data_IF_730534464411
#
_entry.id   IF_730534464411
#
_cell.length_a   1.000
_cell.length_b   1.000
_cell.length_c   1.000
_cell.angle_alpha   90.00
_cell.angle_beta   90.00
_cell.angle_gamma   90.00
#
_symmetry.space_group_name_H-M   'P 1'
#
loop_
_entity.id
_entity.type
_entity.pdbx_description
1 polymer ?
#
# COMPACT_ATOMS: atom_id res chain seq x y z
N UNK A 1 2.47 28.87 -6.88
CA UNK A 1 1.10 28.55 -6.21
C UNK A 1 0.30 29.22 -6.52
N UNK A 2 -0.64 28.33 -6.49
CA UNK A 2 -2.27 29.04 -6.73
C UNK A 2 -2.46 29.88 -5.37
N UNK A 3 -3.54 30.87 -6.31
CA UNK A 3 -3.29 31.80 -5.06
C UNK A 3 -4.36 31.31 -3.79
N UNK A 4 -3.73 31.63 -2.77
CA UNK A 4 -4.71 31.18 -1.49
C UNK A 4 -4.35 29.71 -0.86
N UNK A 5 -2.86 28.95 -1.26
CA UNK A 5 -1.99 27.95 -1.06
C UNK A 5 -1.01 28.55 -0.35
N UNK A 6 -0.60 27.58 0.76
CA UNK A 6 0.52 27.76 1.18
C UNK A 6 1.67 26.43 1.09
N UNK A 7 2.96 26.69 1.21
CA UNK A 7 3.45 25.26 0.77
C UNK A 7 4.68 25.27 1.69
N UNK A 8 5.11 24.03 2.31
CA UNK A 8 5.64 24.00 3.32
C UNK A 8 6.72 22.78 2.68
N UNK A 9 8.31 23.15 2.91
CA UNK A 9 9.53 22.19 2.74
C UNK A 9 10.57 21.94 3.92
N UNK A 10 11.17 21.73 4.26
CA UNK A 10 12.15 21.17 5.28
C UNK A 10 13.51 22.02 4.37
N UNK A 11 13.79 21.75 3.37
CA UNK A 11 14.59 22.61 2.61
C UNK A 11 13.80 22.81 0.87
N UNK A 12 13.62 24.18 1.09
CA UNK A 12 12.70 24.79 -0.06
C UNK A 12 13.59 25.27 -1.19
N UNK A 13 13.68 24.94 -2.17
CA UNK A 13 13.83 25.04 -3.42
C UNK A 13 13.35 26.46 -4.84
N UNK A 14 12.36 26.76 -4.51
CA UNK A 14 11.61 27.95 -4.62
C UNK A 14 11.02 29.21 -3.88
N UNK A 15 10.64 30.07 -4.05
CA UNK A 15 10.42 31.29 -3.41
C UNK A 15 8.74 30.81 -3.46
N UNK A 16 8.89 31.55 -1.81
CA UNK A 16 7.54 31.53 -1.79
C UNK A 16 6.72 30.22 -0.64
N UNK A 17 7.80 29.33 -0.56
CA UNK A 17 7.44 28.23 0.03
C UNK A 17 7.88 28.34 1.90
N UNK A 18 7.22 28.23 2.42
CA UNK A 18 7.72 28.14 3.96
C UNK A 18 8.57 27.22 4.16
N UNK A 19 9.88 27.53 5.29
CA UNK A 19 10.77 26.32 5.80
C UNK A 19 10.15 25.72 6.74
N UNK A 20 9.89 24.49 7.14
CA UNK A 20 9.29 24.03 7.84
C UNK A 20 9.08 22.19 8.02
N UNK A 21 9.35 21.98 9.08
CA UNK A 21 8.69 19.99 8.95
C UNK A 21 7.45 20.39 9.05
N UNK A 22 6.57 19.55 7.87
CA UNK A 22 5.12 19.81 7.82
C UNK A 22 4.66 18.50 9.14
N UNK A 23 5.58 17.91 9.87
CA UNK A 23 4.89 16.77 10.68
C UNK A 23 4.61 17.82 11.91
N UNK A 24 5.35 19.30 12.07
CA UNK A 24 5.61 20.46 13.19
C UNK A 24 4.52 21.23 12.84
N UNK A 25 3.60 21.07 11.35
CA UNK A 25 2.94 22.28 11.24
C UNK A 25 1.54 22.08 11.30
N UNK A 26 1.01 22.94 12.20
CA UNK A 26 -0.50 23.31 12.66
C UNK A 26 -0.95 24.36 11.81
N UNK A 27 -2.16 23.81 11.01
CA UNK A 27 -2.76 24.54 10.56
C UNK A 27 -4.54 25.19 10.53
N UNK A 28 -4.22 26.21 11.43
CA UNK A 28 -5.85 26.86 12.02
C UNK A 28 -6.32 27.72 10.33
N UNK A 29 -8.16 27.19 9.83
CA UNK A 29 -8.69 28.01 9.49
C UNK A 29 -9.84 27.44 9.60
N UNK A 30 -10.61 28.73 9.69
CA UNK A 30 -11.93 28.82 9.18
C UNK A 30 -12.87 28.15 8.23
N UNK A 31 -12.40 27.47 6.92
CA UNK A 31 -12.43 27.37 5.97
C UNK A 31 -12.35 25.49 5.65
N UNK A 32 -12.43 24.82 5.38
CA UNK A 32 -12.15 23.38 4.85
C UNK A 32 -10.66 23.58 4.14
N UNK A 33 -9.89 22.99 5.08
CA UNK A 33 -8.65 22.32 4.16
C UNK A 33 -8.25 21.19 3.16
N UNK A 34 -7.69 21.33 2.06
CA UNK A 34 -7.08 20.33 1.52
C UNK A 34 -5.57 19.99 1.65
N UNK A 35 -5.19 19.32 1.75
CA UNK A 35 -3.70 18.75 1.60
C UNK A 35 -3.29 18.21 0.47
N UNK A 36 -2.35 18.63 -0.16
CA UNK A 36 -1.55 17.83 -1.46
C UNK A 36 -0.42 17.41 -1.22
N UNK A 37 0.28 16.72 -1.33
CA UNK A 37 1.97 16.54 -1.58
C UNK A 37 2.31 15.41 -2.11
N UNK A 38 3.91 15.08 -2.33
CA UNK A 38 4.51 13.76 -2.19
C UNK A 38 5.09 13.21 -1.10
N UNK A 39 4.58 12.73 -0.08
CA UNK A 39 5.27 12.76 1.52
C UNK A 39 6.34 11.81 0.98
N UNK A 40 7.60 11.91 1.80
CA UNK A 40 8.54 10.67 1.63
C UNK A 40 8.22 9.83 2.09
N UNK A 41 8.77 8.52 1.32
CA UNK A 41 8.57 7.36 0.90
C UNK A 41 9.06 6.93 2.52
N UNK A 42 9.79 6.94 3.02
CA UNK A 42 10.33 6.19 4.17
C UNK A 42 10.77 5.06 3.84
N UNK A 43 11.28 4.05 5.29
CA UNK A 43 11.58 2.95 5.47
C UNK A 43 10.26 2.36 5.69
N UNK A 44 9.71 1.33 4.77
CA UNK A 44 8.03 0.46 4.67
C UNK A 44 6.92 1.41 4.87
N UNK A 45 7.15 2.47 4.55
CA UNK A 45 6.03 2.96 4.05
C UNK A 45 5.41 4.32 5.75
N UNK A 46 6.55 3.94 6.60
CA UNK A 46 6.50 4.68 7.81
C UNK A 46 6.26 6.04 7.74
N UNK A 47 7.42 6.99 6.98
CA UNK A 47 7.19 7.96 7.49
C UNK A 47 5.77 8.60 6.14
N UNK A 48 5.34 8.28 4.91
CA UNK A 48 4.32 8.43 4.59
C UNK A 48 3.06 8.39 5.45
N UNK A 49 2.97 7.25 5.75
CA UNK A 49 1.57 7.15 7.13
C UNK A 49 1.79 8.32 8.13
N UNK A 50 2.63 8.76 8.73
CA UNK A 50 2.69 9.83 9.62
C UNK A 50 2.31 11.20 9.01
N UNK A 51 2.96 11.46 7.89
CA UNK A 51 2.21 12.40 7.13
C UNK A 51 0.89 12.22 6.84
N UNK A 52 0.29 11.36 6.65
CA UNK A 52 -1.35 10.91 5.77
C UNK A 52 -1.89 11.46 7.37
N UNK A 53 -1.92 10.65 8.49
CA UNK A 53 -2.11 10.76 9.79
C UNK A 53 -2.06 12.72 10.52
N UNK A 54 -1.01 13.02 10.14
CA UNK A 54 -0.76 14.43 10.55
C UNK A 54 -1.48 15.30 9.59
N UNK A 55 -1.40 15.10 8.13
CA UNK A 55 -2.61 15.79 7.33
C UNK A 55 -4.18 15.95 7.60
N UNK A 56 -4.73 14.36 8.17
CA UNK A 56 -5.93 13.78 8.61
C UNK A 56 -6.41 15.15 9.21
N UNK A 57 -5.62 14.85 10.80
CA UNK A 57 -6.34 15.60 12.21
C UNK A 57 -6.36 17.20 11.40
N UNK A 58 -6.20 17.83 9.88
CA UNK A 58 -6.75 19.46 10.06
C UNK A 58 -6.53 19.65 8.77
N UNK A 59 -6.97 18.42 7.77
CA UNK A 59 -7.74 18.42 6.37
C UNK A 59 -9.17 17.93 6.44
N UNK A 60 -9.99 18.04 5.38
CA UNK A 60 -11.40 17.75 5.30
C UNK A 60 -11.15 17.18 3.49
N UNK A 61 -9.90 16.42 3.22
CA UNK A 61 -9.17 16.17 1.70
C UNK A 61 -7.62 16.00 1.87
N UNK A 62 -7.13 14.75 1.51
CA UNK A 62 -5.62 14.83 1.17
C UNK A 62 -5.66 14.06 -0.28
N UNK A 63 -4.52 14.57 -0.99
CA UNK A 63 -4.45 13.90 -2.35
C UNK A 63 -2.94 14.06 -2.43
N UNK A 64 -2.54 13.00 -2.20
CA UNK A 64 -1.25 12.46 -1.76
C UNK A 64 -0.53 11.25 -3.23
N UNK A 65 0.58 11.60 -3.89
CA UNK A 65 1.95 10.88 -3.69
C UNK A 65 1.82 9.51 -3.22
N UNK A 66 1.78 8.49 -3.10
CA UNK A 66 2.27 7.55 -2.19
C UNK A 66 3.03 6.17 -2.75
N UNK A 67 3.74 5.67 -1.51
CA UNK A 67 4.17 4.25 -2.38
C UNK A 67 2.80 3.14 -2.90
N UNK A 68 3.09 2.53 -3.61
CA UNK A 68 2.05 1.64 -3.61
C UNK A 68 1.43 0.54 -2.85
N UNK A 69 2.43 0.51 -1.82
CA UNK A 69 2.05 -0.39 -0.78
C UNK A 69 1.03 0.27 0.30
N UNK A 70 0.25 1.79 -0.33
CA UNK A 70 -0.26 2.07 0.02
C UNK A 70 -2.05 1.34 -0.02
N UNK A 71 -2.21 0.49 -0.80
CA UNK A 71 -3.12 -0.33 -1.39
C UNK A 71 -3.41 -1.51 -0.54
N UNK A 72 -2.40 -2.11 0.36
CA UNK A 72 -2.48 -3.14 1.12
C UNK A 72 -3.22 -2.44 2.47
N UNK A 73 -3.84 -3.58 2.64
CA UNK A 73 -5.04 -3.53 4.16
C UNK A 73 -4.23 -3.30 5.19
N UNK A 74 -3.41 -3.96 5.57
CA UNK A 74 -2.53 -3.84 6.71
C UNK A 74 -1.61 -2.39 6.61
N UNK A 75 -1.43 -1.65 5.75
CA UNK A 75 -1.39 0.06 5.69
C UNK A 75 -2.90 0.64 6.41
N UNK A 76 -3.73 0.77 4.88
CA UNK A 76 -5.14 1.13 5.35
C UNK A 76 -5.22 1.24 6.64
N UNK A 77 -5.16 0.01 7.42
CA UNK A 77 -5.93 0.24 8.87
C UNK A 77 -4.84 1.01 9.86
N UNK A 78 -3.99 1.61 9.35
CA UNK A 78 -2.99 2.23 9.96
C UNK A 78 -3.46 3.58 9.33
N UNK A 79 -4.07 4.18 8.59
CA UNK A 79 -4.66 5.42 8.55
C UNK A 79 -5.28 5.85 9.11
N UNK A 80 -6.02 7.07 9.17
CA UNK A 80 -6.58 7.21 9.91
C UNK A 80 -8.24 7.20 9.44
N UNK A 81 -8.88 6.63 10.19
CA UNK A 81 -10.10 5.86 9.77
C UNK A 81 -11.24 7.14 9.35
N UNK A 82 -11.39 8.00 9.50
CA UNK A 82 -12.73 9.15 9.14
C UNK A 82 -12.24 9.26 7.70
N UNK A 83 -10.99 9.00 7.16
CA UNK A 83 -10.68 9.23 5.86
C UNK A 83 -10.80 8.12 5.25
N UNK A 84 -11.70 8.61 3.59
CA UNK A 84 -12.14 6.80 2.62
C UNK A 84 -11.67 7.61 1.54
N UNK A 85 -10.86 6.74 0.67
CA UNK A 85 -10.15 6.60 -0.21
C UNK A 85 -11.88 6.55 -1.56
N UNK A 86 -11.49 7.56 -2.23
CA UNK A 86 -12.42 8.14 -3.27
C UNK A 86 -11.88 7.93 -5.10
N UNK A 87 -10.43 8.19 -4.90
CA UNK A 87 -9.82 8.27 -5.94
C UNK A 87 -8.60 7.34 -5.72
N UNK A 88 -7.84 6.45 -6.79
CA UNK A 88 -6.69 5.51 -6.94
C UNK A 88 -6.12 4.87 -8.01
N UNK A 89 -5.23 5.60 -8.33
CA UNK A 89 -4.66 5.53 -9.79
C UNK A 89 -2.90 5.80 -9.38
N UNK A 90 -2.32 4.25 -10.72
CA UNK A 90 -1.30 4.39 -10.74
C UNK A 90 -0.59 5.44 -11.63
N UNK A 91 0.31 5.80 -10.63
CA UNK A 91 1.07 6.98 -11.32
C UNK A 91 2.20 6.57 -12.18
N UNK A 92 2.11 6.98 -13.39
CA UNK A 92 3.36 6.48 -14.43
C UNK A 92 4.92 6.02 -14.29
N UNK A 93 5.46 5.10 -15.23
CA UNK A 93 6.71 4.93 -14.98
C UNK A 93 7.33 6.65 -14.70
N UNK A 94 8.42 5.87 -14.75
CA UNK A 94 9.25 7.31 -14.93
C UNK A 94 9.16 8.79 -14.32
N UNK A 95 7.87 8.45 -13.58
CA UNK A 95 7.39 10.02 -13.33
C UNK A 95 8.24 11.18 -12.46
N UNK A 96 9.69 10.40 -11.57
CA UNK A 96 10.24 10.97 -10.75
C UNK A 96 11.34 11.16 -11.39
N UNK A 97 12.12 12.07 -10.46
CA UNK A 97 13.76 12.58 -11.02
C UNK A 97 14.34 12.33 -10.12
N UNK A 98 15.60 10.92 -10.08
CA UNK A 98 16.91 10.91 -9.07
C UNK A 98 18.00 11.44 -9.59
N UNK A 99 18.42 12.39 -9.04
CA UNK A 99 19.89 13.10 -9.83
C UNK A 99 19.75 13.08 -11.32
N UNK A 100 19.01 13.57 -11.29
CA UNK A 100 18.53 14.40 -12.84
C UNK A 100 18.10 13.46 -13.45
N UNK A 101 17.92 11.94 -13.40
CA UNK A 101 17.79 11.04 -14.36
C UNK A 101 16.02 10.80 -14.27
N UNK A 102 15.16 10.21 -14.99
CA UNK A 102 14.26 9.66 -14.75
C UNK A 102 14.55 8.19 -13.60
N UNK A 103 13.49 8.10 -12.90
CA UNK A 103 13.69 6.90 -11.91
C UNK A 103 12.04 6.29 -11.65
N UNK A 104 11.82 4.98 -12.00
CA UNK A 104 10.96 4.77 -11.71
C UNK A 104 10.49 4.14 -10.36
N UNK A 105 9.66 4.59 -9.91
CA UNK A 105 8.99 4.22 -8.06
C UNK A 105 7.36 3.88 -8.17
N UNK A 106 7.28 2.56 -8.05
CA UNK A 106 5.54 2.13 -7.62
C UNK A 106 5.48 2.74 -6.78
N UNK A 107 4.48 4.19 -7.23
CA UNK A 107 3.46 4.75 -6.62
C UNK A 107 2.51 4.84 -7.21
N UNK A 108 1.60 5.42 -6.45
CA UNK A 108 0.30 6.06 -7.04
C UNK A 108 -0.66 6.95 -6.11
N UNK A 109 -1.49 7.68 -7.10
CA UNK A 109 -2.07 8.89 -6.42
C UNK A 109 -3.32 8.35 -6.01
N UNK A 110 -3.53 8.76 -4.82
CA UNK A 110 -4.62 8.53 -4.22
C UNK A 110 -5.25 9.91 -3.70
N UNK A 111 -6.95 10.16 -3.56
CA UNK A 111 -7.57 10.85 -2.97
C UNK A 111 -8.45 10.62 -2.03
N UNK A 112 -8.49 10.75 -0.89
CA UNK A 112 -8.82 10.60 0.60
C UNK A 112 -9.61 11.89 0.47
N UNK A 113 -11.14 11.56 1.23
CA UNK A 113 -12.16 12.25 1.92
C UNK A 113 -12.27 12.40 3.08
N UNK A 114 -12.14 12.89 4.54
CA UNK A 114 -13.26 12.90 5.18
C UNK A 114 -14.81 12.66 5.47
N UNK A 115 -14.85 11.90 5.89
CA UNK A 115 -16.41 11.50 5.89
C UNK A 115 -17.05 11.35 7.76
N UNK A 116 -17.80 11.43 8.32
CA UNK A 116 -18.15 11.15 9.82
C UNK A 116 -18.14 9.94 10.51
N UNK A 117 -18.40 8.65 9.45
CA UNK A 117 -18.11 7.48 9.38
C UNK A 117 -17.07 6.77 9.58
N UNK A 118 -16.35 6.52 10.51
CA UNK A 118 -15.34 5.51 11.05
C UNK A 118 -15.67 4.10 9.91
N UNK A 119 -14.55 4.23 8.91
CA UNK A 119 -14.16 2.72 8.08
C UNK A 119 -13.74 1.92 8.66
N UNK A 120 -14.37 0.79 8.04
CA UNK A 120 -14.30 -0.43 8.97
C UNK A 120 -12.72 -0.51 8.88
N UNK A 121 -12.04 -1.70 9.70
CA UNK A 121 -10.84 -2.56 9.35
C UNK A 121 -10.83 -3.43 8.19
N UNK A 122 -10.26 -3.70 7.45
CA UNK A 122 -9.78 -4.18 6.38
C UNK A 122 -9.45 -5.94 6.97
N UNK A 123 -10.00 -6.76 6.74
CA UNK A 123 -9.16 -7.88 7.40
C UNK A 123 -7.87 -8.68 7.10
N UNK A 124 -7.14 -9.11 8.17
CA UNK A 124 -5.42 -9.66 7.51
C UNK A 124 -5.52 -10.21 8.25
N UNK A 125 -6.12 -11.61 8.15
CA UNK A 125 -5.78 -12.55 8.70
C UNK A 125 -4.80 -13.88 7.34
N UNK A 126 -4.02 -14.72 8.51
CA UNK A 126 -2.79 -15.18 7.64
C UNK A 126 -3.50 -16.63 7.98
N UNK A 127 -4.81 -17.29 8.13
CA UNK A 127 -4.96 -18.74 8.20
C UNK A 127 -6.70 -18.76 7.49
N UNK A 128 -6.97 -20.01 7.28
CA UNK A 128 -8.24 -20.21 6.57
C UNK A 128 -8.37 -22.13 6.95
N UNK A 129 -9.69 -22.28 7.18
CA UNK A 129 -9.53 -23.64 7.40
C UNK A 129 -9.63 -25.03 6.16
N UNK A 130 -9.73 -24.20 4.77
CA UNK A 130 -9.75 -25.02 4.15
C UNK A 130 -8.19 -25.25 3.68
N UNK A 131 -7.57 -24.74 3.94
CA UNK A 131 -5.47 -25.20 3.91
C UNK A 131 -4.71 -24.41 5.14
N UNK A 132 -3.70 -24.75 4.96
CA UNK A 132 -2.53 -24.76 6.11
C UNK A 132 -1.41 -23.68 4.84
N UNK A 133 -0.43 -23.20 5.76
CA UNK A 133 0.54 -22.73 5.00
C UNK A 133 1.95 -23.55 6.28
N UNK A 134 2.54 -24.94 5.45
CA UNK A 134 3.01 -25.77 6.08
C UNK A 134 4.41 -25.77 5.89
N UNK A 135 5.00 -26.73 5.98
CA UNK A 135 6.64 -26.93 5.64
C UNK A 135 6.79 -28.05 4.19
N UNK A 136 7.88 -27.64 3.85
CA UNK A 136 8.07 -28.53 2.30
C UNK A 136 7.10 -30.03 2.32
N UNK A 137 7.59 -30.75 3.59
CA UNK A 137 7.47 -32.39 3.38
C UNK A 137 6.05 -32.76 3.86
N UNK A 138 4.77 -31.86 3.59
CA UNK A 138 3.56 -31.89 3.97
C UNK A 138 2.98 -30.71 2.68
N UNK A 139 3.60 -30.65 1.98
CA UNK A 139 2.94 -29.50 0.82
C UNK A 139 2.18 -30.05 -0.37
N UNK A 140 1.47 -30.05 -0.72
CA UNK A 140 0.52 -30.62 -1.94
C UNK A 140 1.30 -29.36 -3.35
N UNK A 141 1.15 -27.86 -3.30
CA UNK A 141 1.78 -27.00 -3.77
C UNK A 141 2.66 -26.31 -3.40
N UNK A 142 2.91 -25.66 -4.27
CA UNK A 142 3.97 -24.35 -3.64
C UNK A 142 3.57 -22.96 -4.64
N UNK A 143 3.97 -21.76 -3.64
CA UNK A 143 3.45 -20.43 -3.99
C UNK A 143 4.46 -19.85 -4.08
N UNK A 144 4.86 -19.54 -4.80
CA UNK A 144 6.12 -18.19 -4.99
C UNK A 144 5.76 -16.71 -4.31
N UNK A 145 5.81 -16.17 -3.40
CA UNK A 145 5.80 -15.15 -2.95
C UNK A 145 6.71 -14.07 -3.02
N UNK A 146 7.57 -14.09 -3.64
CA UNK A 146 8.92 -13.08 -3.49
C UNK A 146 9.55 -13.18 -4.88
N UNK A 147 9.48 -11.78 -5.67
CA UNK A 147 9.84 -11.89 -6.94
C UNK A 147 9.47 -11.61 -8.08
N UNK A 148 9.93 -11.68 -9.54
CA UNK A 148 9.43 -11.06 -10.66
C UNK A 148 8.15 -12.00 -10.67
N UNK A 149 8.10 -13.70 -10.45
CA UNK A 149 6.96 -14.30 -10.40
C UNK A 149 6.27 -14.90 -9.11
N UNK A 150 6.09 -13.27 -8.44
CA UNK A 150 5.43 -13.78 -7.02
C UNK A 150 4.10 -13.82 -7.30
N UNK A 151 3.18 -15.13 -6.95
CA UNK A 151 1.82 -15.42 -7.30
C UNK A 151 2.25 -16.38 -8.34
N UNK A 152 3.09 -17.07 -8.52
CA UNK A 152 3.38 -18.64 -9.56
C UNK A 152 3.30 -19.37 -8.44
N UNK A 153 2.29 -20.42 -8.90
CA UNK A 153 2.08 -22.02 -8.56
C UNK A 153 2.99 -23.04 -9.23
N UNK A 154 3.49 -23.71 -8.60
CA UNK A 154 4.21 -24.77 -8.80
C UNK A 154 4.63 -25.97 -8.18
N UNK A 155 5.71 -27.03 -8.51
CA UNK A 155 5.39 -28.32 -7.48
C UNK A 155 7.08 -28.81 -7.10
N UNK A 156 7.93 -27.13 -7.11
CA UNK A 156 8.98 -27.52 -6.43
C UNK A 156 8.99 -26.89 -5.27
N UNK A 157 9.24 -28.81 -4.58
CA UNK A 157 9.27 -28.50 -2.81
C UNK A 157 10.22 -28.36 -2.39
N UNK A 158 11.86 -28.30 -3.29
CA UNK A 158 12.62 -27.86 -2.48
C UNK A 158 13.13 -26.23 -2.45
N UNK A 159 11.94 -25.71 -3.37
CA UNK A 159 12.48 -24.44 -3.43
C UNK A 159 12.58 -23.01 -1.85
N UNK A 160 13.02 -22.11 -2.03
CA UNK A 160 13.56 -21.67 -0.62
C UNK A 160 12.64 -21.07 0.53
N UNK A 161 11.96 -21.59 1.75
CA UNK A 161 11.09 -20.82 2.49
C UNK A 161 10.93 -19.50 2.35
N UNK A 162 12.28 -19.02 2.56
CA UNK A 162 12.44 -17.29 2.40
C UNK A 162 11.68 -16.61 1.30
N UNK A 163 11.37 -17.36 -0.17
CA UNK A 163 10.53 -16.87 -1.34
C UNK A 163 9.46 -17.82 -1.77
N UNK A 164 9.07 -18.60 -1.16
CA UNK A 164 7.76 -19.12 -1.27
C UNK A 164 7.12 -19.90 -0.11
N UNK A 165 5.97 -19.87 -0.55
CA UNK A 165 4.50 -20.25 0.56
C UNK A 165 4.45 -21.84 -0.17
N UNK A 166 4.60 -22.67 0.89
CA UNK A 166 4.08 -24.26 0.72
C UNK A 166 2.78 -24.07 1.73
N UNK A 167 1.75 -25.05 0.66
CA UNK A 167 0.36 -24.95 0.64
C UNK A 167 0.02 -26.70 1.00
N UNK A 168 -0.85 -26.90 2.08
CA UNK A 168 -1.39 -27.65 2.13
C UNK A 168 -3.19 -27.69 2.18
N UNK A 169 -3.50 -28.89 1.58
CA UNK A 169 -5.28 -28.72 1.34
C UNK A 169 -5.51 -28.85 0.40
N UNK A 170 -6.93 -29.37 -0.02
CA UNK A 170 -7.64 -29.70 -1.72
C UNK A 170 -8.17 -28.10 -2.66
N UNK A 171 -7.34 -27.41 -2.49
CA UNK A 171 -7.65 -25.86 -2.61
C UNK A 171 -6.66 -25.59 -4.06
N UNK A 172 -6.30 -26.05 -4.58
CA UNK A 172 -5.31 -26.13 -5.59
C UNK A 172 -6.45 -25.52 -7.01
N UNK A 173 -7.13 -26.41 -7.41
CA UNK A 173 -8.29 -26.03 -8.51
C UNK A 173 -9.03 -24.57 -8.35
N UNK A 174 -8.54 -23.58 -7.27
CA UNK A 174 -9.17 -22.75 -6.85
C UNK A 174 -7.91 -21.88 -6.87
N UNK A 175 -6.97 -21.45 -5.99
CA UNK A 175 -5.50 -21.40 -6.29
C UNK A 175 -5.59 -20.66 -7.70
N UNK A 176 -5.16 -21.90 -8.77
CA UNK A 176 -4.64 -21.30 -9.27
C UNK A 176 -5.77 -20.48 -9.95
N UNK A 177 -7.28 -20.05 -10.26
CA UNK A 177 -7.99 -19.25 -10.30
C UNK A 177 -7.06 -17.56 -9.83
N UNK A 178 -7.22 -17.55 -9.27
CA UNK A 178 -6.65 -16.22 -8.07
C UNK A 178 -5.60 -15.59 -8.38
N UNK A 179 -6.06 -14.18 -8.83
CA UNK A 179 -5.20 -13.04 -9.27
C UNK A 179 -4.20 -12.45 -8.43
N UNK A 180 -3.34 -13.46 -8.21
CA UNK A 180 -2.40 -13.06 -7.01
C UNK A 180 -1.25 -12.26 -7.89
N UNK A 181 -1.13 -11.99 -8.92
CA UNK A 181 0.32 -10.92 -9.83
C UNK A 181 -0.83 -9.80 -9.44
N UNK A 182 -1.95 -9.29 -9.41
CA UNK A 182 -2.53 -8.52 -9.28
C UNK A 182 -2.25 -7.67 -8.03
N UNK A 183 -2.21 -8.47 -6.70
CA UNK A 183 -1.64 -7.93 -5.52
C UNK A 183 -0.28 -7.86 -5.36
N UNK A 184 0.55 -8.77 -5.58
CA UNK A 184 1.72 -8.70 -5.48
C UNK A 184 2.62 -7.78 -5.97
N UNK A 185 1.96 -7.00 -7.06
CA UNK A 185 2.89 -5.79 -7.41
C UNK A 185 2.40 -4.51 -5.95
N UNK A 186 1.45 -4.55 -5.39
CA UNK A 186 0.86 -3.21 -4.60
C UNK A 186 2.23 -3.18 -3.41
N UNK A 187 3.77 -3.33 -3.57
CA UNK A 187 4.60 -2.91 -3.08
C UNK A 187 5.74 -1.78 -3.85
N UNK A 188 6.83 -0.95 -3.01
CA UNK A 188 7.65 -0.51 -3.30
C UNK A 188 8.88 -0.73 -4.03
N UNK A 189 8.96 -2.07 -4.61
CA UNK A 189 9.77 -2.95 -4.67
C UNK A 189 9.72 -4.22 -5.38
N UNK A 190 10.81 -5.25 -5.24
CA UNK A 190 10.59 -6.26 -5.85
C UNK A 190 8.98 -6.99 -5.19
N UNK A 191 8.34 -7.23 -5.84
CA UNK A 191 6.57 -7.72 -5.79
C UNK A 191 6.86 -8.91 -4.56
N UNK A 192 5.63 -8.76 -3.97
CA UNK A 192 6.04 -9.91 -2.90
C UNK A 192 4.49 -9.66 -2.32
N UNK A 193 3.59 -11.05 -1.92
CA UNK A 193 2.71 -11.38 -1.51
C UNK A 193 2.58 -11.99 0.13
N UNK A 194 1.79 -11.26 1.16
CA UNK A 194 2.06 -11.89 2.10
C UNK A 194 0.94 -13.11 2.26
N UNK A 195 0.59 -14.17 3.38
CA UNK A 195 -0.38 -14.52 3.02
C UNK A 195 -1.90 -13.94 3.58
N UNK A 196 -1.30 -12.94 4.21
CA UNK A 196 -3.33 -12.30 4.15
C UNK A 196 -3.82 -11.61 3.03
N UNK A 197 -2.85 -11.22 2.29
CA UNK A 197 -3.22 -11.44 0.44
C UNK A 197 -4.01 -12.68 -0.10
N UNK A 198 -3.34 -14.07 0.05
CA UNK A 198 -3.31 -15.12 -0.50
C UNK A 198 -5.04 -15.99 0.45
N UNK A 199 -5.43 -15.45 1.34
CA UNK A 199 -6.20 -15.58 2.38
C UNK A 199 -7.65 -14.70 2.19
N UNK A 200 -7.12 -13.45 1.86
CA UNK A 200 -8.10 -12.17 1.44
C UNK A 200 -8.99 -12.85 0.05
N UNK A 201 -7.88 -12.98 -1.02
CA UNK A 201 -8.09 -13.37 -2.17
C UNK A 201 -9.16 -14.46 -2.37
N UNK A 202 -8.44 -15.93 -1.53
CA UNK A 202 -9.78 -16.73 -1.27
C UNK A 202 -10.77 -16.92 -0.75
N UNK A 203 -11.06 -15.94 0.21
CA UNK A 203 -11.93 -15.66 0.72
C UNK A 203 -13.29 -14.88 -0.27
N UNK A 204 -12.70 -14.13 -0.78
CA UNK A 204 -13.27 -13.02 -1.82
C UNK A 204 -13.58 -13.88 -2.70
N UNK A 205 -13.05 -14.98 -3.51
CA UNK A 205 -13.13 -15.77 -4.48
C UNK A 205 -14.62 -17.01 -4.32
N UNK A 206 -14.07 -17.24 -2.53
CA UNK A 206 -15.01 -18.53 -2.18
C UNK A 206 -16.58 -17.84 -1.31
N UNK A 207 -16.39 -16.98 -1.03
CA UNK A 207 -17.34 -16.29 -0.70
C UNK A 207 -17.46 -16.64 1.00
N UNK A 208 -16.21 -17.39 1.46
CA UNK A 208 -16.57 -18.11 2.58
C UNK A 208 -15.55 -17.39 3.94
#
# INVERSE_FOLDING_TARGET
>A
MPVGSFGFDVDPKWWGIIKADFLTVEITRDRPVAILGNPPFGKISSTAVRFFNHAARQSALIAFILPRTFRKASIQNRLDRDFHLVHDEDVPADAFLFRGKPFDVPAVFQIWKRKPQLRALRLVETQHTDFEFCTKDDADFVIQRVGAQAGRIHFDFEASPASHYFIQGPVLHIMLQLPFASVAGNVAGNPSLAKSEIVALYREFTGR
#
